data_IF_527578416076
#
_entry.id   IF_527578416076
#
_cell.length_a   1.000
_cell.length_b   1.000
_cell.length_c   1.000
_cell.angle_alpha   90.00
_cell.angle_beta   90.00
_cell.angle_gamma   90.00
#
_symmetry.space_group_name_H-M   'P 1'
#
loop_
_entity.id
_entity.type
_entity.pdbx_description
1 polymer ?
#
# COMPACT_ATOMS: atom_id res chain seq x y z
N UNK A 1 -4.56 10.73 -6.94
CA UNK A 1 -4.62 10.61 -5.18
C UNK A 1 -2.81 9.92 -4.71
N UNK A 2 -2.85 8.51 -5.23
CA UNK A 2 -1.38 7.81 -5.11
C UNK A 2 -0.76 7.78 -6.15
N UNK A 3 0.68 7.54 -6.11
CA UNK A 3 1.33 7.67 -7.09
C UNK A 3 1.21 6.07 -7.52
N UNK A 4 1.72 6.39 -8.87
CA UNK A 4 1.23 5.27 -9.78
C UNK A 4 1.88 3.78 -9.38
N UNK A 5 2.88 4.04 -8.35
CA UNK A 5 4.10 3.03 -7.49
C UNK A 5 3.17 2.51 -6.29
N UNK A 6 2.49 3.63 -5.91
CA UNK A 6 1.46 3.41 -4.54
C UNK A 6 0.65 2.50 -5.13
N UNK A 7 -0.33 3.03 -6.02
CA UNK A 7 -1.23 1.78 -6.49
C UNK A 7 -0.95 0.37 -6.83
N UNK A 8 0.19 0.57 -7.37
CA UNK A 8 0.63 -0.97 -7.91
C UNK A 8 0.92 -1.77 -6.55
N UNK A 9 1.39 -1.13 -5.57
CA UNK A 9 2.14 -1.62 -4.53
C UNK A 9 0.94 -2.01 -3.29
N UNK A 10 -0.28 -0.94 -3.51
CA UNK A 10 -1.68 -1.74 -2.52
C UNK A 10 -2.40 -2.86 -3.19
N UNK A 11 -1.90 -2.66 -4.79
CA UNK A 11 -2.87 -3.92 -4.99
C UNK A 11 -2.17 -4.98 -5.15
N UNK A 12 -0.57 -5.12 -5.43
CA UNK A 12 0.18 -6.35 -5.06
C UNK A 12 -0.04 -6.82 -3.71
N UNK A 13 -0.07 -6.09 -2.52
CA UNK A 13 -0.04 -6.05 -0.84
C UNK A 13 -0.86 -7.01 -1.05
N UNK A 14 -2.05 -6.57 -1.74
CA UNK A 14 -3.78 -7.39 -1.17
C UNK A 14 -3.88 -9.06 -1.88
N UNK A 15 -2.88 -8.82 -3.03
CA UNK A 15 -3.16 -9.87 -4.08
C UNK A 15 -2.40 -11.08 -2.60
N UNK A 16 -1.07 -10.63 -2.39
CA UNK A 16 -0.40 -11.17 -1.36
C UNK A 16 -0.78 -11.83 -0.29
N UNK A 17 -1.81 -11.23 0.21
CA UNK A 17 -2.67 -11.02 2.02
C UNK A 17 -3.38 -12.74 1.43
N UNK A 18 -4.15 -12.54 0.29
CA UNK A 18 -5.16 -13.33 -0.30
C UNK A 18 -4.19 -14.71 0.04
N UNK A 19 -3.61 -15.14 -0.86
CA UNK A 19 -2.42 -15.92 -1.11
C UNK A 19 -1.99 -16.29 0.21
N UNK A 20 -1.54 -15.52 0.97
CA UNK A 20 -0.69 -15.86 2.43
C UNK A 20 -1.55 -16.37 3.51
N UNK A 21 -3.09 -16.00 3.13
CA UNK A 21 -4.31 -16.50 4.02
C UNK A 21 -4.51 -18.08 4.11
N UNK A 22 -3.66 -18.63 2.94
CA UNK A 22 -4.28 -19.94 2.63
C UNK A 22 -2.69 -20.39 2.02
N UNK A 23 -1.86 -20.15 2.90
CA UNK A 23 -0.71 -20.64 3.27
C UNK A 23 0.43 -20.57 2.15
N UNK A 24 0.16 -19.87 0.58
CA UNK A 24 0.60 -19.69 -0.60
C UNK A 24 1.79 -18.15 -0.46
N UNK A 25 2.84 -18.97 -1.07
CA UNK A 25 4.00 -17.46 -1.51
C UNK A 25 3.49 -17.95 -2.75
N UNK A 26 3.92 -15.92 -3.46
CA UNK A 26 3.61 -15.89 -4.66
C UNK A 26 4.83 -15.34 -5.74
N UNK A 27 5.10 -15.90 -7.01
CA UNK A 27 6.31 -15.10 -7.45
C UNK A 27 5.75 -13.76 -8.20
N UNK A 28 6.72 -13.53 -8.71
CA UNK A 28 6.62 -11.99 -9.39
C UNK A 28 5.64 -12.29 -10.51
N UNK A 29 5.89 -13.22 -11.59
CA UNK A 29 5.17 -13.30 -12.83
C UNK A 29 3.51 -13.51 -12.31
N UNK A 30 3.39 -14.24 -10.89
CA UNK A 30 1.85 -14.36 -10.38
C UNK A 30 1.58 -13.09 -9.98
N UNK A 31 2.03 -12.25 -9.19
CA UNK A 31 1.41 -10.82 -8.81
C UNK A 31 1.03 -9.99 -9.66
N UNK A 32 1.81 -9.59 -11.15
CA UNK A 32 1.48 -9.05 -12.26
C UNK A 32 0.60 -9.32 -12.93
N UNK A 33 0.30 -10.84 -13.41
CA UNK A 33 -0.69 -11.14 -13.98
C UNK A 33 -2.12 -10.71 -13.40
N UNK A 34 -1.65 -10.73 -12.07
CA UNK A 34 -3.35 -10.65 -11.11
C UNK A 34 -3.63 -9.58 -10.72
N UNK A 35 -2.26 -8.45 -10.78
CA UNK A 35 -2.65 -6.64 -10.52
C UNK A 35 -2.85 -6.03 -11.86
N UNK A 36 -2.05 -6.72 -13.18
CA UNK A 36 -2.31 -6.02 -14.71
C UNK A 36 -0.91 -4.93 -14.42
N UNK A 37 -0.11 -5.26 -14.08
CA UNK A 37 1.64 -4.03 -13.78
C UNK A 37 2.33 -4.42 -14.54
N UNK A 38 3.56 -3.92 -14.78
CA UNK A 38 4.26 -3.94 -15.03
C UNK A 38 5.53 -4.68 -14.53
N UNK A 39 6.26 -5.90 -14.50
CA UNK A 39 7.23 -6.84 -13.47
C UNK A 39 8.16 -6.16 -13.05
N UNK A 40 9.02 -5.21 -14.00
CA UNK A 40 10.40 -5.06 -13.80
C UNK A 40 9.92 -3.44 -12.51
N UNK A 41 8.98 -2.90 -12.51
CA UNK A 41 8.59 -1.92 -11.90
C UNK A 41 8.08 -2.14 -10.59
N UNK A 42 7.15 -3.67 -10.97
CA UNK A 42 6.79 -4.15 -9.35
C UNK A 42 7.74 -4.41 -8.56
N UNK A 43 8.64 -5.11 -9.15
CA UNK A 43 9.64 -5.71 -8.71
C UNK A 43 10.40 -5.10 -7.59
N UNK A 44 10.28 -3.41 -8.32
CA UNK A 44 11.41 -2.62 -7.42
C UNK A 44 10.39 -2.15 -6.35
N UNK A 45 9.46 -1.96 -6.17
CA UNK A 45 7.87 -1.73 -5.40
C UNK A 45 7.86 -2.80 -4.14
N UNK A 46 8.29 -3.77 -4.33
CA UNK A 46 8.03 -4.84 -3.57
C UNK A 46 9.66 -5.16 -3.15
N UNK A 47 10.51 -4.44 -3.33
CA UNK A 47 11.51 -4.16 -3.15
C UNK A 47 12.00 -3.66 -1.56
N UNK A 48 10.78 -2.33 -2.03
CA UNK A 48 10.81 -1.41 -1.13
C UNK A 48 10.16 -1.56 -0.03
N UNK A 49 8.86 -2.49 -0.31
CA UNK A 49 8.22 -2.89 0.64
C UNK A 49 8.87 -3.93 1.84
N UNK A 50 9.80 -5.17 1.19
CA UNK A 50 10.41 -6.01 1.59
C UNK A 50 11.58 -5.33 2.90
N UNK A 51 12.13 -4.05 2.67
CA UNK A 51 12.93 -3.41 3.35
C UNK A 51 11.88 -2.94 4.80
N UNK A 52 10.94 -2.50 4.28
CA UNK A 52 10.32 -1.87 5.19
C UNK A 52 9.22 -2.93 6.28
N UNK A 53 9.85 -4.18 6.08
CA UNK A 53 9.25 -5.12 6.66
C UNK A 53 7.24 -5.37 6.55
N UNK A 54 7.00 -4.59 5.20
CA UNK A 54 5.40 -4.89 4.85
C UNK A 54 5.40 -6.30 4.59
N UNK A 55 6.17 -6.80 3.56
CA UNK A 55 6.32 -8.04 3.38
C UNK A 55 7.48 -8.95 3.06
N UNK A 56 7.85 -10.06 3.20
CA UNK A 56 8.78 -11.11 3.22
C UNK A 56 8.73 -11.64 1.67
N UNK A 57 10.37 -11.57 1.17
CA UNK A 57 10.39 -12.54 0.20
C UNK A 57 11.56 -14.25 0.72
N UNK A 58 11.14 -14.60 0.31
CA UNK A 58 12.20 -16.21 0.34
C UNK A 58 12.66 -16.38 -1.10
N UNK A 59 13.93 -16.53 -1.84
CA UNK A 59 14.18 -17.00 -2.52
C UNK A 59 14.70 -18.65 -3.17
N UNK A 60 14.25 -19.55 -3.92
CA UNK A 60 14.47 -20.59 -3.95
C UNK A 60 13.50 -21.00 -4.92
N UNK A 61 12.94 -22.34 -5.73
CA UNK A 61 12.47 -22.61 -6.56
C UNK A 61 10.70 -23.06 -5.66
N UNK A 62 10.82 -22.98 -4.31
CA UNK A 62 9.74 -23.07 -3.03
C UNK A 62 9.44 -21.77 -2.88
N UNK A 63 9.99 -20.80 -3.08
CA UNK A 63 10.09 -18.93 -2.79
C UNK A 63 9.44 -18.63 -3.33
N UNK A 64 9.07 -17.26 -3.05
CA UNK A 64 7.91 -16.17 -3.52
C UNK A 64 7.81 -15.03 -2.27
N UNK A 65 6.99 -14.14 -2.83
CA UNK A 65 6.53 -13.18 -1.54
C UNK A 65 5.35 -13.64 -0.72
N UNK A 66 5.48 -13.40 0.48
CA UNK A 66 4.60 -13.52 1.54
C UNK A 66 4.03 -12.59 2.54
N UNK A 67 2.88 -12.53 3.09
CA UNK A 67 3.33 -11.80 4.59
C UNK A 67 2.64 -12.70 5.77
N UNK A 68 3.18 -12.34 6.84
CA UNK A 68 3.10 -13.46 7.64
C UNK A 68 1.61 -12.79 8.61
N UNK A 69 0.54 -14.26 8.87
CA UNK A 69 -0.41 -14.21 9.17
C UNK A 69 -1.08 -13.22 10.39
N UNK A 70 0.25 -12.88 11.14
CA UNK A 70 0.07 -12.72 12.53
C UNK A 70 0.20 -11.11 12.51
N UNK A 71 0.23 -10.76 11.19
CA UNK A 71 0.82 -9.25 11.18
C UNK A 71 0.17 -8.69 10.05
N UNK A 72 -0.98 -9.39 9.90
CA UNK A 72 -2.11 -8.90 8.16
C UNK A 72 -3.19 -8.39 9.11
N UNK A 73 -2.80 -8.31 10.10
CA UNK A 73 -3.84 -7.15 11.58
C UNK A 73 -2.90 -5.61 11.95
N UNK A 74 -2.41 -5.91 12.06
CA UNK A 74 -1.19 -4.76 12.31
C UNK A 74 -0.75 -4.13 10.86
N UNK A 75 -0.38 -4.53 9.81
CA UNK A 75 0.37 -3.99 8.91
C UNK A 75 -1.35 -3.17 7.80
N UNK A 76 -1.10 -2.15 8.41
CA UNK A 76 -2.28 -1.12 7.46
C UNK A 76 -1.95 -0.40 6.11
N UNK A 77 -2.77 0.04 5.54
CA UNK A 77 -2.54 0.94 4.31
C UNK A 77 -1.45 2.03 4.61
N UNK A 78 -1.18 2.78 5.79
CA UNK A 78 -0.20 3.97 5.90
C UNK A 78 0.80 3.17 5.70
N UNK A 79 1.70 1.95 5.96
CA UNK A 79 2.57 1.29 6.01
C UNK A 79 2.83 1.26 4.70
N UNK A 80 2.07 0.81 3.90
CA UNK A 80 2.18 0.95 2.54
C UNK A 80 2.32 1.93 1.79
N UNK A 81 1.39 3.27 2.17
CA UNK A 81 1.54 4.35 1.80
C UNK A 81 3.42 5.40 2.31
N UNK A 82 3.25 4.71 2.81
CA UNK A 82 4.55 5.24 3.71
C UNK A 82 5.91 5.47 3.00
N UNK A 83 5.98 3.89 2.96
CA UNK A 83 7.22 3.04 2.40
C UNK A 83 7.13 3.36 0.88
N UNK A 84 6.55 3.88 0.03
CA UNK A 84 6.25 4.22 -0.97
C UNK A 84 6.67 5.36 -1.80
N UNK A 85 5.72 6.30 -1.37
CA UNK A 85 5.46 7.33 -1.06
C UNK A 85 5.56 8.80 0.24
N UNK A 86 6.01 7.77 1.08
CA UNK A 86 6.61 8.92 2.17
C UNK A 86 4.73 9.25 2.69
N UNK A 87 5.11 10.52 3.87
CA UNK A 87 3.82 11.01 4.13
C UNK A 87 3.20 12.51 3.38
N UNK A 88 4.48 13.12 2.65
CA UNK A 88 3.53 13.95 1.84
C UNK A 88 2.25 14.35 1.61
N UNK A 89 1.55 12.78 1.48
CA UNK A 89 -0.25 13.27 1.02
C UNK A 89 -1.31 13.49 2.11
N UNK A 90 -0.53 13.26 3.42
CA UNK A 90 -1.18 13.76 4.64
C UNK A 90 -0.38 15.06 5.70
N UNK A 91 0.83 14.80 5.34
CA UNK A 91 1.85 15.88 6.20
C UNK A 91 1.76 17.54 4.98
N UNK A 92 2.04 17.02 3.72
CA UNK A 92 2.50 18.04 2.98
C UNK A 92 1.38 19.52 2.58
N UNK A 93 1.61 20.04 2.05
CA UNK A 93 0.95 21.48 1.67
C UNK A 93 0.11 21.27 0.26
N UNK A 94 -1.25 21.09 0.08
CA UNK A 94 -2.28 20.86 -1.46
C UNK A 94 -1.84 21.79 -2.32
N UNK A 95 -0.81 22.76 -2.43
CA UNK A 95 -1.05 23.61 -2.86
C UNK A 95 1.03 23.49 -3.42
N UNK A 96 1.55 22.51 -2.64
CA UNK A 96 2.80 21.90 -3.10
C UNK A 96 3.63 23.20 -2.86
N UNK A 97 3.30 23.90 -1.71
CA UNK A 97 4.18 24.86 -1.14
C UNK A 97 5.43 24.32 -0.15
N UNK A 98 6.43 24.52 0.22
CA UNK A 98 8.00 23.86 0.90
C UNK A 98 6.90 23.06 2.04
N UNK A 99 6.37 24.43 2.91
CA UNK A 99 6.07 23.51 4.05
C UNK A 99 4.54 23.91 4.68
N UNK A 100 3.83 22.99 5.23
CA UNK A 100 2.64 23.61 5.24
C UNK A 100 2.70 24.12 7.11
N UNK A 101 1.93 25.36 6.69
CA UNK A 101 2.38 26.18 8.10
C UNK A 101 1.02 26.81 8.59
N UNK A 102 0.97 26.82 9.86
CA UNK A 102 -0.32 27.19 10.72
C UNK A 102 -0.11 28.94 10.43
N UNK A 103 0.94 28.90 10.94
CA UNK A 103 1.02 30.48 11.11
C UNK A 103 1.37 31.43 10.07
N UNK A 104 1.78 30.78 8.97
CA UNK A 104 1.70 31.33 7.58
C UNK A 104 0.78 30.69 6.26
N UNK A 105 -0.25 30.40 6.64
CA UNK A 105 -1.25 29.34 5.76
C UNK A 105 -1.36 29.79 4.49
N UNK A 106 -1.32 28.76 3.42
CA UNK A 106 -1.66 28.99 2.21
C UNK A 106 -3.65 29.25 2.01
N UNK A 107 -4.27 29.74 0.87
CA UNK A 107 -5.33 29.89 0.98
C UNK A 107 -6.39 28.76 0.96
N UNK A 108 -5.44 27.62 1.16
CA UNK A 108 -6.85 26.59 1.26
C UNK A 108 -6.54 25.80 2.36
N UNK A 109 -5.51 25.75 3.16
CA UNK A 109 -4.85 25.19 3.98
C UNK A 109 -6.04 24.90 5.61
N UNK A 110 -6.52 25.37 5.66
CA UNK A 110 -8.00 24.61 7.13
C UNK A 110 -9.13 23.85 6.14
N UNK A 111 -8.78 24.09 4.87
CA UNK A 111 -9.91 23.15 4.33
C UNK A 111 -8.44 21.66 3.69
N UNK A 112 -7.43 21.74 3.48
CA UNK A 112 -6.97 20.64 2.95
C UNK A 112 -6.17 20.02 4.37
N UNK A 113 -5.87 20.25 5.47
CA UNK A 113 -5.93 19.77 7.06
C UNK A 113 -6.83 19.00 7.48
N UNK A 114 -8.30 19.57 7.19
CA UNK A 114 -9.25 18.73 7.55
C UNK A 114 -9.27 17.25 6.49
N UNK A 115 -9.40 17.67 5.07
CA UNK A 115 -9.68 16.37 4.29
C UNK A 115 -8.13 15.53 5.16
N UNK A 116 -6.96 15.93 5.05
CA UNK A 116 -5.47 15.01 5.32
C UNK A 116 -5.56 14.17 6.54
N UNK A 117 -6.70 14.52 7.85
CA UNK A 117 -6.49 14.15 8.37
C UNK A 117 -7.78 12.84 8.29
N UNK A 118 -8.90 13.43 7.57
CA UNK A 118 -9.88 12.88 7.73
C UNK A 118 -9.18 11.12 6.47
N UNK A 119 -7.99 11.41 5.61
CA UNK A 119 -7.22 10.59 5.13
C UNK A 119 -6.46 9.94 5.66
N UNK A 120 -5.69 10.43 6.74
CA UNK A 120 -4.48 9.55 7.52
C UNK A 120 -5.86 8.67 8.46
N UNK A 121 -6.51 9.14 8.90
CA UNK A 121 -7.00 7.88 9.79
C UNK A 121 -7.79 6.71 8.84
N UNK A 122 -8.31 6.73 7.77
CA UNK A 122 -8.56 5.83 6.83
C UNK A 122 -7.68 5.41 6.30
N UNK A 123 -6.34 5.45 6.15
CA UNK A 123 -5.05 4.42 5.91
C UNK A 123 -4.58 3.65 7.26
N UNK A 124 -4.55 4.47 8.18
CA UNK A 124 -4.24 3.68 9.78
C UNK A 124 -5.44 3.03 10.49
N UNK A 125 -6.89 2.90 9.76
CA UNK A 125 -7.89 2.20 10.27
C UNK A 125 -7.78 0.98 9.65
N UNK A 126 -7.23 1.09 8.10
CA UNK A 126 -7.46 -0.14 6.61
C UNK A 126 -6.11 -0.82 7.04
N UNK A 127 -6.75 -2.82 7.66
CA UNK A 127 -5.44 -3.18 7.59
C UNK A 127 -5.70 -4.31 6.29
N UNK A 128 -4.48 -4.82 6.19
CA UNK A 128 -4.03 -5.64 4.84
C UNK A 128 -5.17 -6.58 4.94
N UNK A 129 -5.38 -7.14 6.35
CA UNK A 129 -6.57 -8.47 6.86
C UNK A 129 -7.93 -7.70 5.52
N UNK A 130 -8.50 -6.28 6.03
CA UNK A 130 -9.78 -5.89 5.80
C UNK A 130 -9.64 -6.14 4.20
N UNK A 131 -8.28 -5.70 3.40
CA UNK A 131 -8.19 -5.53 1.95
C UNK A 131 -8.47 -6.80 1.01
N UNK A 132 -7.47 -8.07 1.93
CA UNK A 132 -7.67 -9.52 1.35
C UNK A 132 -8.93 -9.94 1.83
N UNK A 133 -10.18 -9.73 2.79
CA UNK A 133 -11.05 -10.33 2.82
C UNK A 133 -12.17 -10.33 1.97
N UNK A 134 -12.08 -8.46 1.68
CA UNK A 134 -12.65 -7.74 0.50
C UNK A 134 -12.60 -8.29 -0.85
N UNK A 135 -11.35 -8.89 -1.02
CA UNK A 135 -11.13 -9.12 -2.37
C UNK A 135 -11.43 -10.92 -2.54
N UNK A 136 -11.21 -11.58 -1.34
CA UNK A 136 -11.30 -12.70 -1.58
C UNK A 136 -12.69 -13.44 -1.34
N UNK A 137 -14.04 -12.28 -0.86
CA UNK A 137 -15.29 -12.16 -0.96
C UNK A 137 -16.01 -12.06 -1.99
N UNK A 138 -14.91 -11.29 -3.30
CA UNK A 138 -16.11 -10.58 -4.23
C UNK A 138 -16.43 -9.33 -4.24
N UNK A 139 -16.64 -8.98 -3.06
CA UNK A 139 -17.29 -7.52 -2.51
C UNK A 139 -16.17 -6.35 -3.35
N UNK A 140 -14.84 -7.06 -3.66
CA UNK A 140 -13.89 -5.87 -4.60
C UNK A 140 -13.03 -6.63 -5.99
N UNK A 141 -12.93 -5.56 -6.34
CA UNK A 141 -11.84 -6.27 -7.28
C UNK A 141 -10.35 -5.53 -7.72
N UNK A 142 -9.59 -5.99 -8.00
CA UNK A 142 -8.33 -5.01 -8.55
C UNK A 142 -7.95 -5.30 -9.65
N UNK A 143 -8.47 -5.62 -10.86
CA UNK A 143 -8.54 -5.19 -12.27
C UNK A 143 -9.71 -5.29 -12.57
N UNK A 144 -9.76 -4.43 -13.52
CA UNK A 144 -11.19 -3.66 -14.71
C UNK A 144 -11.03 -4.26 -15.85
#
# INVERSE_FOLDING_TARGET
MFSKACEYGIKAITYIATQSMIGRRVKIGEVVEHIDSPEAFTAKILGALVKENVVQSVTGPYGGFYIDKNQMDQITMIDIVTAIDGDSIFNGCGLGLKQCNADHPCPMHSKFVSVRADLKRMLKSTSIRELAEGLNSGESTLIR
#
